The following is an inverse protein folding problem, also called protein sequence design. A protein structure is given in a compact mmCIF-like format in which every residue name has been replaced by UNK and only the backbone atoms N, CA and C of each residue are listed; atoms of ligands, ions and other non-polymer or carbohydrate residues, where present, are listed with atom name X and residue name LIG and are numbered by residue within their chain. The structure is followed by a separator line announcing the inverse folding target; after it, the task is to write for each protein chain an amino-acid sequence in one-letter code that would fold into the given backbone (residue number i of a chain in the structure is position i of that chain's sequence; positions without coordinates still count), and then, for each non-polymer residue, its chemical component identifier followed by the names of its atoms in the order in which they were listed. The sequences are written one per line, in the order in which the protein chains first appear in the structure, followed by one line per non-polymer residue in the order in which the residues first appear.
data_IF_851972988810
#
_entry.id   IF_851972988810
#
_cell.length_a   1.000
_cell.length_b   1.000
_cell.length_c   1.000
_cell.angle_alpha   90.00
_cell.angle_beta   90.00
_cell.angle_gamma   90.00
#
_symmetry.space_group_name_H-M   'P 1'
#
loop_
_entity.id
_entity.type
_entity.pdbx_description
1 polymer ?
#
# COMPACT_ATOMS: atom_id res chain seq x y z
N UNK A 1 -14.34 -3.82 23.68
CA UNK A 1 -12.84 -3.62 23.75
C UNK A 1 -12.14 -3.38 22.46
N UNK A 2 -12.37 -2.19 21.99
CA UNK A 2 -11.47 -1.89 20.33
C UNK A 2 -10.60 -2.08 20.39
N UNK A 3 -9.62 -2.67 19.76
CA UNK A 3 -8.55 -3.62 19.63
C UNK A 3 -7.85 -2.10 19.00
N UNK A 4 -7.40 -1.27 19.77
CA UNK A 4 -6.17 -0.74 18.56
C UNK A 4 -5.06 -0.93 17.65
N UNK A 5 -5.48 -1.87 16.93
CA UNK A 5 -4.66 -2.70 16.26
C UNK A 5 -4.86 -3.00 14.43
N UNK A 6 -4.89 -1.66 14.10
CA UNK A 6 -5.43 -1.01 12.66
C UNK A 6 -3.87 0.34 12.00
N UNK A 7 -3.35 0.27 12.84
CA UNK A 7 -1.95 0.84 12.34
C UNK A 7 -0.74 0.06 12.05
N UNK A 8 -0.97 0.20 10.49
CA UNK A 8 0.73 -0.59 9.59
C UNK A 8 1.60 0.35 9.59
N UNK A 9 2.80 0.96 10.70
CA UNK A 9 3.47 1.41 9.92
C UNK A 9 4.57 0.46 8.75
N UNK A 10 5.20 1.49 7.46
CA UNK A 10 5.77 0.78 6.66
C UNK A 10 6.93 1.20 6.40
N UNK A 11 8.74 0.95 6.95
CA UNK A 11 9.74 1.46 6.04
C UNK A 11 9.76 1.39 4.51
N UNK A 12 10.37 2.29 3.76
CA UNK A 12 10.74 1.99 2.82
C UNK A 12 12.45 1.69 2.85
N UNK A 13 12.72 0.97 1.75
CA UNK A 13 14.29 -0.09 2.22
C UNK A 13 14.96 1.47 1.48
N UNK A 14 15.95 1.42 1.82
CA UNK A 14 16.83 2.54 1.14
C UNK A 14 17.00 2.37 -0.64
N UNK A 15 17.09 0.87 -0.80
CA UNK A 15 16.77 -0.09 -2.22
C UNK A 15 16.19 0.29 -2.97
N UNK A 16 14.87 0.89 -2.37
CA UNK A 16 13.50 1.50 -3.19
C UNK A 16 13.43 2.89 -2.80
N UNK A 17 14.25 3.77 -2.68
CA UNK A 17 14.25 5.13 -2.23
C UNK A 17 14.06 5.62 -4.06
N UNK A 18 14.96 5.29 -4.73
CA UNK A 18 15.43 5.83 -6.07
C UNK A 18 13.29 5.83 -7.11
N UNK A 19 12.99 4.91 -6.84
CA UNK A 19 12.05 4.49 -7.36
C UNK A 19 10.36 5.68 -6.38
N UNK A 20 10.96 6.72 -5.79
CA UNK A 20 9.94 7.64 -5.40
C UNK A 20 9.00 7.61 -4.97
N UNK A 21 8.13 6.33 -3.79
CA UNK A 21 6.94 5.62 -4.22
C UNK A 21 6.11 6.34 -3.07
N UNK A 22 7.09 6.91 -2.10
CA UNK A 22 5.78 8.18 -1.44
C UNK A 22 5.51 8.97 -2.34
N UNK A 23 6.28 9.59 -3.21
CA UNK A 23 6.17 10.91 -4.50
C UNK A 23 5.29 10.63 -5.17
N UNK A 24 5.20 9.48 -5.79
CA UNK A 24 3.95 8.49 -6.66
C UNK A 24 3.01 8.40 -5.88
N UNK A 25 2.96 7.91 -5.07
CA UNK A 25 1.31 8.03 -4.09
C UNK A 25 0.94 9.02 -3.42
N UNK A 26 1.72 10.30 -3.22
CA UNK A 26 0.81 11.10 -3.16
C UNK A 26 0.30 12.47 -4.65
N UNK A 27 1.13 11.77 -5.62
CA UNK A 27 0.50 12.35 -7.03
C UNK A 27 -0.73 11.53 -7.97
N UNK A 28 -0.91 10.37 -7.25
CA UNK A 28 -1.77 9.57 -7.12
C UNK A 28 -3.07 9.44 -6.08
N UNK A 29 -2.94 9.65 -5.30
CA UNK A 29 -3.46 10.46 -4.49
C UNK A 29 -4.30 11.21 -5.23
N UNK A 30 -3.48 12.70 -4.89
CA UNK A 30 -4.16 13.96 -6.01
C UNK A 30 -5.17 13.94 -6.68
N UNK A 31 -4.76 12.96 -7.80
CA UNK A 31 -5.60 12.72 -9.08
C UNK A 31 -6.48 11.67 -8.82
N UNK A 32 -6.59 11.02 -7.71
CA UNK A 32 -7.72 10.20 -7.43
C UNK A 32 -9.07 10.67 -6.34
N UNK A 33 -8.26 11.82 -5.89
CA UNK A 33 -9.33 12.33 -4.84
C UNK A 33 -9.26 11.42 -3.52
N UNK A 34 -8.38 10.85 -3.22
CA UNK A 34 -8.42 9.61 -2.22
C UNK A 34 -7.10 10.04 -1.40
N UNK A 35 -7.31 9.02 -0.26
CA UNK A 35 -5.91 9.14 0.88
C UNK A 35 -4.63 8.37 0.52
N UNK A 36 -3.77 8.62 0.90
CA UNK A 36 -2.39 7.92 0.30
C UNK A 36 -3.05 6.73 1.09
N UNK A 37 -3.30 6.66 2.13
CA UNK A 37 -3.98 5.75 2.81
C UNK A 37 -4.73 4.43 2.62
N UNK A 38 -5.39 5.24 1.68
CA UNK A 38 -6.84 3.91 0.89
C UNK A 38 -6.01 3.70 -0.15
N UNK A 39 -4.75 3.97 -0.92
CA UNK A 39 -4.23 3.41 -2.09
C UNK A 39 -3.53 2.75 -1.85
N UNK A 40 -2.75 2.61 -0.22
CA UNK A 40 -1.83 1.89 0.28
C UNK A 40 -2.39 0.49 0.71
N UNK A 41 -3.59 0.41 0.94
CA UNK A 41 -4.24 -0.23 1.40
C UNK A 41 -4.94 -1.44 0.60
N UNK A 42 -5.38 -0.90 -0.51
CA UNK A 42 -6.03 -1.26 -1.64
C UNK A 42 -4.65 -2.00 -2.67
N UNK A 43 -3.62 -1.15 -2.11
CA UNK A 43 -2.12 -1.99 -3.40
C UNK A 43 -1.76 -3.49 -2.64
N UNK A 44 -2.05 -3.65 -0.79
CA UNK A 44 -1.81 -4.22 -0.19
C UNK A 44 -2.81 -5.46 -0.73
N UNK A 45 -4.03 -5.49 -0.65
CA UNK A 45 -4.90 -6.22 -0.91
C UNK A 45 -4.78 -6.86 -2.17
N UNK A 46 -4.94 -6.13 -3.61
CA UNK A 46 -4.58 -6.39 -4.93
C UNK A 46 -3.08 -7.23 -4.79
N UNK A 47 -2.24 -7.02 -4.02
CA UNK A 47 -0.77 -7.91 -3.96
C UNK A 47 -1.35 -8.90 -3.46
N UNK A 48 -2.23 -8.95 -2.10
CA UNK A 48 -2.48 -10.85 -1.70
C UNK A 48 -3.41 -11.23 -2.48
N UNK A 49 -4.24 -10.57 -3.04
CA UNK A 49 -4.79 -11.60 -4.18
C UNK A 49 -4.45 -12.31 -5.28
N UNK A 50 -3.25 -11.43 -5.67
CA UNK A 50 -2.22 -12.05 -6.84
C UNK A 50 -1.49 -13.28 -6.25
N UNK A 51 -1.46 -13.24 -5.02
CA UNK A 51 -0.80 -14.36 -4.38
C UNK A 51 -1.38 -15.50 -4.16
N UNK A 52 -1.91 -15.21 -3.75
CA UNK A 52 -3.34 -16.47 -3.12
C UNK A 52 -3.52 -16.96 -4.32
N UNK A 53 -4.01 -16.67 -5.40
CA UNK A 53 -4.10 -17.40 -6.73
C UNK A 53 -2.98 -17.87 -7.15
N UNK A 54 -1.57 -17.59 -7.05
CA UNK A 54 -0.65 -18.38 -7.55
C UNK A 54 -0.99 -20.03 -6.63
N UNK A 55 -1.12 -19.47 -5.82
CA UNK A 55 -1.15 -20.67 -4.62
C UNK A 55 -1.88 -21.97 -4.78
N UNK A 56 -3.27 -21.74 -5.66
CA UNK A 56 -4.71 -22.18 -5.54
C UNK A 56 -4.35 -23.04 -7.23
N UNK A 57 -3.34 -22.68 -7.70
CA UNK A 57 -2.96 -23.48 -9.36
C UNK A 57 -1.79 -24.41 -8.74
#
# INVERSE_FOLDING_TARGET
MVNRVNTLSIYIPKSKMDKNPVERLTKLAKQKERSINYLVVEAIIQYLDREERKLKK
#
